data_IF_872065466895
#
_entry.id   IF_872065466895
#
_cell.length_a   1.000
_cell.length_b   1.000
_cell.length_c   1.000
_cell.angle_alpha   90.00
_cell.angle_beta   90.00
_cell.angle_gamma   90.00
#
_symmetry.space_group_name_H-M   'P 1'
#
loop_
_entity.id
_entity.type
_entity.pdbx_description
1 polymer ?
#
# COMPACT_ATOMS: atom_id res chain seq x y z
N UNK A 1 5.79 9.44 11.52
CA UNK A 1 4.62 8.40 11.35
C UNK A 1 4.09 8.13 12.70
N UNK A 2 4.66 7.95 14.01
CA UNK A 2 3.67 7.56 15.38
C UNK A 2 3.35 8.72 15.80
N UNK A 3 4.26 9.92 15.51
CA UNK A 3 3.00 11.30 15.72
C UNK A 3 2.15 11.71 15.56
N UNK A 4 1.31 11.15 14.14
CA UNK A 4 0.17 11.63 13.87
C UNK A 4 -0.69 10.83 14.34
N UNK A 5 -0.26 9.85 15.03
CA UNK A 5 -1.40 8.89 16.21
C UNK A 5 -1.55 9.69 17.32
N UNK A 6 -0.47 9.87 17.86
CA UNK A 6 -0.07 10.57 18.99
C UNK A 6 -1.00 11.93 19.14
N UNK A 7 -0.81 12.69 17.81
CA UNK A 7 -2.09 13.66 17.25
C UNK A 7 -3.10 13.84 17.92
N UNK A 8 -3.75 12.40 17.02
CA UNK A 8 -5.17 12.31 16.99
C UNK A 8 -5.73 11.72 18.54
N UNK A 9 -4.73 11.12 18.91
CA UNK A 9 -5.40 10.83 20.45
C UNK A 9 -4.92 12.48 21.24
N UNK A 10 -4.24 12.74 21.32
CA UNK A 10 -4.53 14.04 22.28
C UNK A 10 -5.75 14.93 21.50
N UNK A 11 -5.81 15.00 20.76
CA UNK A 11 -7.50 15.83 20.08
C UNK A 11 -8.43 15.00 20.12
N UNK A 12 -8.63 13.15 20.67
CA UNK A 12 -9.63 13.06 21.22
C UNK A 12 -10.46 12.41 20.08
N UNK A 13 -10.16 12.12 19.35
CA UNK A 13 -10.65 11.80 17.62
C UNK A 13 -10.68 10.70 17.53
N UNK A 14 -12.19 10.50 17.49
CA UNK A 14 -12.19 9.03 16.83
C UNK A 14 -11.59 8.76 15.73
N UNK A 15 -10.76 7.78 15.72
CA UNK A 15 -9.74 7.45 13.98
C UNK A 15 -9.76 5.65 14.35
N UNK A 16 -9.40 5.35 13.62
CA UNK A 16 -9.16 3.81 12.86
C UNK A 16 -7.75 3.93 12.26
N UNK A 17 -6.48 3.10 12.60
CA UNK A 17 -5.57 2.89 12.12
C UNK A 17 -5.58 1.82 11.44
N UNK A 18 -4.71 1.44 10.04
CA UNK A 18 -4.58 0.56 9.04
C UNK A 18 -3.03 1.00 8.75
N UNK A 19 -2.17 0.02 8.88
CA UNK A 19 -1.06 -0.25 8.34
C UNK A 19 -0.63 -1.24 7.00
N UNK A 20 -1.29 -1.03 5.88
CA UNK A 20 -1.11 -1.97 4.58
C UNK A 20 0.40 -1.77 4.06
N UNK A 21 1.20 -3.03 3.27
CA UNK A 21 2.30 -2.72 2.97
C UNK A 21 2.39 -2.21 1.90
N UNK A 22 1.07 -2.44 0.86
CA UNK A 22 1.18 -2.28 -0.45
C UNK A 22 -0.47 -2.07 -0.35
N UNK A 23 -0.78 -0.84 -1.26
CA UNK A 23 -1.93 -0.34 -1.82
C UNK A 23 -1.86 -0.25 -2.79
N UNK A 24 -2.89 -0.99 -3.89
CA UNK A 24 -3.20 -0.61 -5.31
C UNK A 24 -4.58 -0.75 -5.60
N UNK A 25 -4.69 0.36 -7.11
CA UNK A 25 -5.98 0.82 -7.49
C UNK A 25 -5.63 1.78 -8.44
N UNK A 26 -6.27 1.90 -9.96
CA UNK A 26 -6.08 2.68 -11.15
C UNK A 26 -5.71 3.79 -10.41
N UNK A 27 -4.88 4.45 -11.39
CA UNK A 27 -3.70 5.71 -10.02
C UNK A 27 -2.91 5.97 -9.03
N UNK A 28 -2.79 5.19 -8.73
CA UNK A 28 -1.80 4.64 -7.85
C UNK A 28 -1.18 5.89 -7.86
N UNK A 29 0.07 6.62 -7.51
CA UNK A 29 1.04 7.36 -7.38
C UNK A 29 2.35 6.79 -7.67
N UNK A 30 2.71 5.61 -7.05
CA UNK A 30 3.43 4.13 -7.16
C UNK A 30 2.86 3.17 -8.61
N UNK A 31 3.14 3.07 -9.12
CA UNK A 31 2.68 2.03 -10.62
C UNK A 31 3.35 0.80 -10.73
N UNK A 32 3.44 0.51 -9.35
CA UNK A 32 4.68 -0.87 -9.39
C UNK A 32 4.09 -1.65 -10.11
N UNK A 33 2.83 -2.03 -10.09
CA UNK A 33 1.75 -2.86 -10.75
C UNK A 33 2.30 -2.72 -12.31
N UNK A 34 2.18 -1.58 -12.59
CA UNK A 34 2.48 -1.36 -14.12
C UNK A 34 3.75 -1.64 -14.73
N UNK A 35 4.76 -1.54 -13.98
CA UNK A 35 5.76 -1.78 -14.29
C UNK A 35 6.49 -3.34 -14.44
N UNK A 36 5.71 -4.20 -13.64
CA UNK A 36 5.33 -5.53 -13.87
C UNK A 36 4.76 -5.80 -15.18
N UNK A 37 3.27 -4.94 -15.56
CA UNK A 37 2.93 -5.56 -16.93
C UNK A 37 3.39 -5.66 -17.75
N UNK A 38 4.15 -4.48 -17.56
CA UNK A 38 4.78 -3.88 -19.02
C UNK A 38 6.08 -4.67 -19.28
N UNK A 39 6.81 -5.56 -18.49
CA UNK A 39 7.65 -6.47 -18.41
C UNK A 39 7.14 -7.58 -19.14
N UNK A 40 6.21 -8.05 -18.56
CA UNK A 40 5.44 -9.55 -19.19
C UNK A 40 4.81 -9.09 -20.34
N UNK A 41 4.08 -7.68 -20.69
CA UNK A 41 3.54 -7.80 -21.68
C UNK A 41 4.79 -7.82 -23.34
N UNK A 42 6.33 -7.35 -22.48
CA UNK A 42 7.36 -6.85 -23.12
C UNK A 42 7.71 -8.30 -23.66
N UNK A 43 7.59 -9.54 -22.72
CA UNK A 43 7.92 -10.43 -23.05
C UNK A 43 9.96 -10.19 -22.30
N UNK A 44 9.41 -9.82 -21.64
CA UNK A 44 10.82 -9.43 -20.89
C UNK A 44 11.14 -9.86 -19.37
N UNK A 45 12.23 -10.49 -19.05
CA UNK A 45 12.47 -11.60 -17.36
C UNK A 45 12.39 -10.42 -16.85
N UNK A 46 11.31 -11.00 -15.66
CA UNK A 46 11.16 -10.21 -13.78
C UNK A 46 12.73 -10.32 -12.87
N UNK A 47 13.00 -9.19 -12.65
CA UNK A 47 14.38 -9.64 -11.43
C UNK A 47 13.73 -9.89 -10.35
N UNK A 48 14.47 -11.37 -9.83
CA UNK A 48 13.44 -11.67 -8.43
C UNK A 48 14.63 -10.94 -7.39
N UNK A 49 14.27 -10.17 -6.77
CA UNK A 49 15.22 -10.05 -5.23
C UNK A 49 15.56 -11.26 -4.36
N UNK A 50 16.79 -11.42 -4.41
CA UNK A 50 17.54 -11.83 -3.35
C UNK A 50 16.85 -13.91 -3.57
N UNK A 51 16.32 -14.44 -2.39
CA UNK A 51 16.17 -15.48 -2.32
C UNK A 51 14.76 -15.63 -3.15
N UNK A 52 13.89 -14.96 -3.69
CA UNK A 52 13.04 -15.09 -4.17
C UNK A 52 11.38 -15.49 -3.17
N UNK A 53 11.87 -15.94 -1.91
CA UNK A 53 10.70 -16.76 -1.13
C UNK A 53 10.28 -15.26 -0.62
N UNK A 54 10.71 -14.07 -0.70
CA UNK A 54 9.31 -12.85 -0.04
C UNK A 54 8.48 -12.92 -0.73
N UNK A 55 7.24 -12.73 0.15
CA UNK A 55 5.61 -12.83 0.25
C UNK A 55 5.03 -11.27 0.88
N UNK A 56 4.53 -10.43 -0.14
CA UNK A 56 4.04 -9.32 0.09
C UNK A 56 2.62 -9.16 0.06
N UNK A 57 2.14 -8.43 0.75
CA UNK A 57 0.52 -8.54 0.87
C UNK A 57 0.06 -7.48 0.03
N UNK A 58 -0.54 -7.23 -0.95
CA UNK A 58 -1.60 -6.17 -1.95
C UNK A 58 -2.31 -5.80 -1.45
N UNK A 59 -3.25 -4.74 -0.96
CA UNK A 59 -4.39 -4.74 -0.83
C UNK A 59 -4.73 -3.82 -1.65
N UNK A 60 -6.60 -3.42 -1.94
CA UNK A 60 -6.92 -2.99 -3.03
C UNK A 60 -7.62 -1.57 -1.98
N UNK A 61 -7.50 -0.49 -2.86
CA UNK A 61 -7.78 0.84 -1.91
C UNK A 61 -9.33 0.97 -1.85
N UNK A 62 -10.17 0.05 -2.21
CA UNK A 62 -11.52 -0.02 -1.93
C UNK A 62 -12.02 -0.49 -0.56
N UNK A 63 -10.86 -0.67 0.25
CA UNK A 63 -11.00 -1.49 2.05
C UNK A 63 -10.79 -0.06 2.52
N UNK A 64 -10.41 0.74 1.93
CA UNK A 64 -10.01 2.02 2.86
C UNK A 64 -11.02 3.21 3.06
N UNK A 65 -11.77 2.75 1.59
CA UNK A 65 -13.04 4.22 1.70
C UNK A 65 -13.96 3.61 3.08
N UNK A 66 -14.15 2.71 3.50
CA UNK A 66 -15.52 2.08 4.87
C UNK A 66 -15.39 3.13 5.81
N UNK A 67 -14.20 2.96 6.23
CA UNK A 67 -14.11 3.61 8.03
C UNK A 67 -12.88 5.02 7.32
N UNK A 68 -13.69 5.90 8.81
CA UNK A 68 -12.65 7.22 8.55
C UNK A 68 -11.69 6.86 9.44
N UNK A 69 -10.66 6.44 7.75
CA UNK A 69 -9.15 5.68 7.86
C UNK A 69 -8.35 6.92 7.94
N UNK A 70 -7.44 6.65 8.49
CA UNK A 70 -6.12 7.29 8.63
C UNK A 70 -4.91 6.18 7.79
N UNK A 71 -4.95 6.19 6.66
CA UNK A 71 -3.41 5.59 6.09
C UNK A 71 -1.71 5.96 6.23
N UNK A 72 -1.90 5.11 7.16
CA UNK A 72 -0.05 5.58 7.35
C UNK A 72 0.85 4.68 6.39
N UNK A 73 1.31 5.05 4.92
CA UNK A 73 2.22 5.01 4.58
C UNK A 73 3.54 5.14 5.49
#
# INVERSE_FOLDING_TARGET
MLETEALLESKGVNYTSIRPVYIYDPLNYNPVEEWFFHRLKAGRPIPIPKSGLQVTQLSHVKVSKSVKLIIIL
#
